data_IF_402764354714
#
_entry.id   IF_402764354714
#
_cell.length_a   1.000
_cell.length_b   1.000
_cell.length_c   1.000
_cell.angle_alpha   90.00
_cell.angle_beta   90.00
_cell.angle_gamma   90.00
#
_symmetry.space_group_name_H-M   'P 1'
#
loop_
_entity.id
_entity.type
_entity.pdbx_description
1 polymer ?
#
# COMPACT_ATOMS: atom_id res chain seq x y z
N UNK A 1 -14.65 -50.00 -15.55
CA UNK A 1 -14.49 -49.03 -16.35
C UNK A 1 -16.38 -48.64 -16.08
N UNK A 2 -15.94 -47.69 -15.72
CA UNK A 2 -17.57 -46.98 -16.53
C UNK A 2 -17.38 -45.48 -16.07
N UNK A 3 -17.50 -45.30 -17.32
CA UNK A 3 -17.95 -43.64 -18.23
C UNK A 3 -18.86 -42.98 -17.88
N UNK A 4 -18.92 -42.04 -17.23
CA UNK A 4 -20.27 -41.19 -17.37
C UNK A 4 -20.07 -39.49 -17.28
N UNK A 5 -20.12 -38.78 -17.91
CA UNK A 5 -20.56 -37.45 -18.56
C UNK A 5 -20.35 -36.45 -17.61
N UNK A 6 -19.81 -35.05 -18.20
CA UNK A 6 -19.86 -33.36 -18.10
C UNK A 6 -21.38 -33.11 -17.97
N UNK A 7 -21.07 -31.91 -16.78
CA UNK A 7 -21.77 -30.88 -17.12
C UNK A 7 -21.42 -29.66 -16.00
N UNK A 8 -20.61 -28.45 -15.83
CA UNK A 8 -21.37 -27.62 -14.84
C UNK A 8 -19.78 -26.15 -14.28
N UNK A 9 -19.69 -25.64 -16.07
CA UNK A 9 -19.40 -24.31 -15.79
C UNK A 9 -20.20 -23.60 -15.44
N UNK A 10 -19.79 -22.90 -14.19
CA UNK A 10 -20.85 -22.04 -13.58
C UNK A 10 -19.76 -20.22 -13.77
N UNK A 11 -19.72 -19.45 -14.63
CA UNK A 11 -19.51 -18.19 -14.82
C UNK A 11 -20.11 -17.63 -13.47
N UNK A 12 -19.69 -16.86 -12.45
CA UNK A 12 -20.10 -15.24 -11.99
C UNK A 12 -19.60 -14.30 -12.00
N UNK A 13 -19.79 -13.57 -13.14
CA UNK A 13 -20.77 -12.56 -12.90
C UNK A 13 -20.61 -11.79 -12.08
N UNK A 14 -19.93 -10.29 -12.21
CA UNK A 14 -20.38 -8.88 -11.64
C UNK A 14 -20.53 -8.85 -10.58
N UNK A 15 -19.33 -8.29 -9.76
CA UNK A 15 -19.32 -7.92 -8.42
C UNK A 15 -20.13 -5.75 -8.82
N UNK A 16 -20.70 -5.72 -8.77
CA UNK A 16 -21.66 -4.73 -8.33
C UNK A 16 -21.00 -3.55 -8.60
N UNK A 17 -21.35 -2.96 -9.62
CA UNK A 17 -21.14 -1.24 -9.64
C UNK A 17 -22.29 -0.92 -8.86
N UNK A 18 -22.02 -0.02 -7.95
CA UNK A 18 -22.40 1.08 -6.78
C UNK A 18 -22.41 2.45 -7.59
N UNK A 19 -23.50 2.78 -7.66
CA UNK A 19 -23.79 4.51 -8.20
C UNK A 19 -24.71 5.21 -7.98
N UNK A 20 -25.30 5.53 -6.85
CA UNK A 20 -25.55 6.43 -6.56
C UNK A 20 -25.11 7.80 -5.73
N UNK A 21 -25.33 9.12 -6.20
CA UNK A 21 -25.22 10.66 -5.88
C UNK A 21 -26.35 10.60 -4.54
N UNK A 22 -25.61 10.98 -3.33
CA UNK A 22 -26.17 12.08 -2.66
C UNK A 22 -25.18 13.00 -2.57
N UNK A 23 -25.48 14.21 -2.34
CA UNK A 23 -25.12 15.46 -1.66
C UNK A 23 -23.65 15.30 -0.49
N UNK A 24 -23.32 16.17 0.06
CA UNK A 24 -22.80 16.91 1.48
C UNK A 24 -20.79 16.79 1.38
N UNK A 25 -20.95 17.70 0.86
CA UNK A 25 -19.08 18.03 1.73
C UNK A 25 -18.56 16.62 2.36
N UNK A 26 -18.10 15.84 1.58
CA UNK A 26 -16.81 14.56 1.86
C UNK A 26 -16.43 14.15 0.70
N UNK A 27 -16.10 15.32 -0.27
CA UNK A 27 -14.79 15.29 -1.20
C UNK A 27 -13.35 15.54 -1.43
N UNK A 28 -12.78 15.42 -0.06
CA UNK A 28 -11.40 15.81 0.26
C UNK A 28 -10.99 15.23 1.23
N UNK A 29 -11.75 14.53 1.73
CA UNK A 29 -10.89 13.89 3.61
C UNK A 29 -10.93 12.43 3.62
N UNK A 30 -10.71 11.68 2.33
CA UNK A 30 -10.19 10.39 2.37
C UNK A 30 -9.47 9.88 1.67
N UNK A 31 -8.23 10.63 1.25
CA UNK A 31 -6.56 10.50 0.77
C UNK A 31 -5.93 10.03 2.39
N UNK A 32 -6.25 10.23 3.38
CA UNK A 32 -5.64 9.79 4.29
C UNK A 32 -5.35 8.31 4.58
N UNK A 33 -4.88 7.56 3.56
CA UNK A 33 -4.56 6.07 3.96
C UNK A 33 -3.68 6.16 5.14
N UNK A 34 -3.74 5.70 5.87
CA UNK A 34 -2.77 5.40 7.18
C UNK A 34 -1.02 5.47 6.75
N UNK A 35 -0.18 6.30 6.77
CA UNK A 35 1.05 6.26 5.91
C UNK A 35 1.89 4.70 6.58
N UNK A 36 1.57 4.32 7.49
CA UNK A 36 1.76 2.92 7.72
C UNK A 36 1.41 1.62 7.03
N UNK A 37 0.04 1.73 7.04
CA UNK A 37 -0.41 0.70 6.02
C UNK A 37 -0.12 0.76 4.60
N UNK A 38 0.15 2.07 3.99
CA UNK A 38 0.91 1.73 3.01
C UNK A 38 2.63 1.09 2.08
N UNK A 39 2.98 1.48 4.08
CA UNK A 39 4.71 0.99 3.70
C UNK A 39 4.14 -0.42 3.98
N UNK A 40 3.08 -0.74 5.13
CA UNK A 40 3.24 -2.74 5.18
C UNK A 40 2.97 -3.12 4.21
N UNK A 41 2.34 -2.94 2.62
CA UNK A 41 2.32 -3.22 1.62
C UNK A 41 4.08 -3.61 0.53
N UNK A 42 4.95 -2.77 0.92
CA UNK A 42 6.23 -2.63 0.42
C UNK A 42 7.30 -3.82 1.31
N UNK A 43 7.95 -4.14 0.16
CA UNK A 43 9.05 -5.78 0.59
C UNK A 43 10.34 -4.87 0.43
N UNK A 44 11.46 -5.29 1.30
CA UNK A 44 12.99 -5.33 1.15
C UNK A 44 13.00 -5.66 -0.79
N UNK A 45 14.15 -5.02 -1.39
CA UNK A 45 14.02 -4.97 -2.75
C UNK A 45 13.42 -4.02 -3.52
N UNK A 46 12.53 -3.84 -3.08
CA UNK A 46 11.08 -2.69 -3.76
C UNK A 46 11.67 -1.57 -4.63
N UNK A 47 11.35 -1.23 -5.59
CA UNK A 47 11.80 -0.30 -5.97
C UNK A 47 10.89 1.00 -6.45
N UNK A 48 11.78 2.16 -5.95
CA UNK A 48 10.35 3.20 -5.77
C UNK A 48 11.42 4.64 -6.08
N UNK A 49 10.78 4.86 -7.59
CA UNK A 49 11.39 6.44 -8.02
C UNK A 49 12.75 6.74 -8.23
N UNK A 50 13.58 5.25 -8.23
CA UNK A 50 15.18 5.21 -8.21
C UNK A 50 15.79 5.13 -7.09
N UNK A 51 14.77 4.46 -6.09
CA UNK A 51 15.47 4.20 -4.85
C UNK A 51 14.57 2.81 -4.57
N UNK A 52 15.89 1.62 -3.85
CA UNK A 52 15.66 0.42 -3.55
C UNK A 52 15.55 0.40 -2.08
N UNK A 53 14.37 -0.62 -1.57
CA UNK A 53 14.32 -0.39 0.15
C UNK A 53 14.94 -1.42 0.43
N UNK A 54 16.25 -1.05 1.20
CA UNK A 54 17.11 -1.79 1.73
C UNK A 54 16.38 -2.42 3.44
N UNK A 55 15.54 -2.01 4.12
CA UNK A 55 15.35 -2.18 5.52
C UNK A 55 13.93 -1.73 5.91
N UNK A 56 13.12 -2.62 6.43
CA UNK A 56 11.88 -2.18 6.93
C UNK A 56 12.25 -2.61 8.41
N UNK A 57 11.79 -1.41 9.47
CA UNK A 57 11.78 -1.37 11.07
C UNK A 57 10.63 -0.81 11.49
N UNK A 58 9.77 -2.29 12.16
CA UNK A 58 8.77 -1.47 13.17
C UNK A 58 9.38 -1.14 14.15
N UNK A 59 8.88 0.24 14.79
CA UNK A 59 9.02 0.94 16.08
C UNK A 59 8.02 0.97 17.02
N UNK A 60 7.42 0.04 17.94
CA UNK A 60 6.20 0.23 18.19
C UNK A 60 5.67 1.04 18.95
N UNK A 61 6.44 1.39 20.27
CA UNK A 61 6.49 2.33 21.16
C UNK A 61 6.69 3.73 20.41
N UNK A 62 6.85 3.68 19.37
CA UNK A 62 6.90 5.23 18.62
C UNK A 62 5.57 5.35 17.50
N UNK A 63 5.37 4.04 17.43
CA UNK A 63 4.23 4.03 16.60
C UNK A 63 4.53 3.83 14.84
N UNK A 64 5.99 4.02 14.66
CA UNK A 64 7.04 4.25 13.56
C UNK A 64 7.13 3.11 13.12
N UNK A 65 7.32 3.17 11.31
CA UNK A 65 7.59 2.46 10.67
C UNK A 65 9.16 3.07 9.89
N UNK A 66 9.94 2.44 10.38
CA UNK A 66 10.95 3.25 9.41
C UNK A 66 11.36 2.29 8.34
N UNK A 67 11.99 2.67 7.56
CA UNK A 67 12.42 2.42 5.96
C UNK A 67 13.31 3.04 5.45
N UNK A 68 14.78 2.07 5.54
CA UNK A 68 15.46 2.85 4.83
C UNK A 68 15.91 2.09 3.40
N UNK A 69 15.74 3.71 2.17
CA UNK A 69 15.97 3.76 0.83
C UNK A 69 17.54 4.00 0.79
N UNK A 70 18.02 3.23 -0.34
CA UNK A 70 18.97 3.58 -1.47
C UNK A 70 18.86 3.82 -2.49
N UNK A 71 19.17 5.52 -2.82
CA UNK A 71 18.73 5.85 -3.94
C UNK A 71 20.03 5.50 -5.25
N UNK A 72 19.58 4.33 -6.18
CA UNK A 72 20.24 3.50 -7.35
C UNK A 72 21.37 3.97 -8.11
N UNK A 73 20.76 5.73 -8.11
CA UNK A 73 22.41 6.66 -9.00
C UNK A 73 23.33 6.90 -8.23
N UNK A 74 23.18 7.58 -7.02
CA UNK A 74 23.64 8.53 -6.43
C UNK A 74 24.06 7.94 -5.33
N UNK A 75 23.95 6.70 -4.63
CA UNK A 75 24.01 5.64 -3.60
C UNK A 75 23.70 6.26 -2.23
N UNK A 76 22.90 7.29 -2.57
CA UNK A 76 22.11 8.54 -1.27
C UNK A 76 21.09 7.48 -0.30
N UNK A 77 21.65 7.74 0.79
CA UNK A 77 20.67 7.04 1.49
C UNK A 77 19.48 7.89 2.53
N UNK A 78 18.59 7.53 2.50
CA UNK A 78 16.90 8.31 2.75
C UNK A 78 16.29 7.00 3.77
N UNK A 79 16.26 7.40 4.65
CA UNK A 79 15.01 7.25 6.00
C UNK A 79 14.08 7.97 6.66
N UNK A 80 13.00 7.11 5.62
CA UNK A 80 11.61 7.19 6.03
C UNK A 80 11.04 6.65 7.19
N UNK A 81 10.65 8.11 8.26
CA UNK A 81 9.75 7.69 9.26
C UNK A 81 8.31 7.68 9.06
N UNK A 82 7.74 6.02 8.95
CA UNK A 82 6.04 6.48 8.51
C UNK A 82 5.20 6.44 9.48
N UNK A 83 4.48 7.39 9.84
CA UNK A 83 4.12 7.59 11.19
C UNK A 83 2.80 8.50 10.67
N UNK A 84 0.86 7.98 11.60
CA UNK A 84 0.06 8.53 10.86
C UNK A 84 -0.24 10.28 11.79
N UNK A 85 0.55 11.11 11.06
CA UNK A 85 1.01 12.12 11.57
C UNK A 85 0.65 13.36 10.36
N UNK A 86 0.11 14.18 10.80
CA UNK A 86 -0.01 15.09 9.41
C UNK A 86 1.39 15.89 9.59
N UNK A 87 1.67 16.40 10.89
CA UNK A 87 2.99 17.07 10.45
C UNK A 87 3.79 16.88 10.16
N UNK A 88 4.20 16.83 8.47
CA UNK A 88 5.39 16.05 7.97
C UNK A 88 6.65 16.57 7.92
N UNK A 89 7.35 16.33 8.42
CA UNK A 89 9.01 17.09 8.15
C UNK A 89 10.11 16.85 7.19
N UNK A 90 11.36 16.94 6.68
CA UNK A 90 12.11 16.66 6.13
C UNK A 90 13.09 17.42 6.56
N UNK A 91 14.41 16.51 6.44
CA UNK A 91 15.89 16.90 7.00
C UNK A 91 17.33 16.64 6.47
#
# INVERSE_FOLDING_TARGET
>A
MHILKRAGFAFAHLAKACNTSTSGLRCLRHLNEDARNRIRALKIGDKLHGYTVQRIDEVPDYYITAILLSHDKTGAQHLHAARDDDNNTFG
#
